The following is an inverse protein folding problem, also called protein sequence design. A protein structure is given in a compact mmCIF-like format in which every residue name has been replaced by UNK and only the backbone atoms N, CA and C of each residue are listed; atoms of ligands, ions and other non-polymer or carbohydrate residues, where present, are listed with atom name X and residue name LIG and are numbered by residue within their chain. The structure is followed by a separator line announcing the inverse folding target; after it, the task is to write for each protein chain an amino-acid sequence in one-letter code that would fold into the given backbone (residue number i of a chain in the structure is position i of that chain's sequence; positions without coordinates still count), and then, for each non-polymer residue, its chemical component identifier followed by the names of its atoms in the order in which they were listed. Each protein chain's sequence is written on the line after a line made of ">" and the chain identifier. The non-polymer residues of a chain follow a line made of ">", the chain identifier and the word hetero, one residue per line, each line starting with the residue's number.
data_IF_343722362004
#
_entry.id   IF_343722362004
#
_cell.length_a   1.000
_cell.length_b   1.000
_cell.length_c   1.000
_cell.angle_alpha   90.00
_cell.angle_beta   90.00
_cell.angle_gamma   90.00
#
_symmetry.space_group_name_H-M   'P 1'
#
loop_
_entity.id
_entity.type
_entity.pdbx_description
1 polymer ?
#
# COMPACT_ATOMS: atom_id res chain seq x y z
N UNK A 1 -20.01 -33.05 1.10
CA UNK A 1 -18.71 -33.06 1.81
C UNK A 1 -18.05 -34.33 1.65
N UNK A 2 -16.86 -34.15 1.18
CA UNK A 2 -15.85 -35.38 0.49
C UNK A 2 -15.06 -35.54 2.77
N UNK A 3 -15.64 -36.54 3.25
CA UNK A 3 -14.41 -37.16 4.41
C UNK A 3 -13.27 -36.07 4.11
N UNK A 4 -13.15 -35.37 4.79
CA UNK A 4 -11.61 -35.08 4.76
C UNK A 4 -10.90 -36.40 5.45
N UNK A 5 -9.76 -36.78 4.85
CA UNK A 5 -8.78 -37.89 5.28
C UNK A 5 -8.25 -37.31 6.61
N UNK A 6 -8.32 -38.04 7.55
CA UNK A 6 -7.72 -37.62 8.99
C UNK A 6 -6.63 -37.16 8.34
N UNK A 7 -5.76 -38.03 7.57
CA UNK A 7 -4.34 -37.70 7.23
C UNK A 7 -4.29 -35.83 6.53
N UNK A 8 -4.91 -35.48 5.54
CA UNK A 8 -5.30 -34.38 5.24
C UNK A 8 -5.45 -33.36 6.05
N UNK A 9 -5.97 -33.38 7.31
CA UNK A 9 -6.44 -32.43 8.38
C UNK A 9 -5.42 -32.11 9.33
N UNK A 10 -4.49 -33.32 9.41
CA UNK A 10 -3.49 -33.63 10.18
C UNK A 10 -2.20 -32.72 9.74
N UNK A 11 -2.20 -32.67 8.41
CA UNK A 11 -0.98 -32.38 7.35
C UNK A 11 -1.65 -30.49 7.17
N UNK A 12 -2.70 -30.15 6.69
CA UNK A 12 -3.51 -29.15 7.19
C UNK A 12 -2.76 -27.96 8.22
N UNK A 13 -3.04 -28.59 9.46
CA UNK A 13 -3.16 -27.61 10.83
C UNK A 13 -1.71 -27.74 11.12
N UNK A 14 -0.54 -28.77 10.61
CA UNK A 14 0.57 -28.79 11.12
C UNK A 14 1.26 -27.35 10.01
N UNK A 15 0.36 -27.43 8.67
CA UNK A 15 1.00 -26.29 7.51
C UNK A 15 0.39 -25.02 8.11
N UNK A 16 -0.54 -24.59 8.46
CA UNK A 16 -1.22 -23.57 9.27
C UNK A 16 -0.58 -22.90 10.55
N UNK A 17 0.25 -23.86 11.11
CA UNK A 17 1.19 -23.25 12.51
C UNK A 17 2.30 -22.91 11.70
N UNK A 18 3.06 -23.31 10.25
CA UNK A 18 4.57 -22.95 9.97
C UNK A 18 4.74 -21.55 9.84
N UNK A 19 5.56 -21.23 10.51
CA UNK A 19 5.82 -19.12 10.00
C UNK A 19 5.89 -19.15 8.77
N UNK A 20 5.61 -18.10 8.11
CA UNK A 20 5.42 -17.34 7.47
C UNK A 20 7.26 -17.89 6.43
N UNK A 21 7.20 -18.11 5.48
CA UNK A 21 8.97 -18.69 4.79
C UNK A 21 9.28 -19.78 5.21
N UNK A 22 8.38 -20.30 6.11
CA UNK A 22 9.28 -21.99 6.37
C UNK A 22 9.14 -22.87 5.13
N UNK A 23 10.07 -23.64 5.28
CA UNK A 23 10.01 -24.66 4.43
C UNK A 23 9.00 -25.72 3.90
N UNK A 24 8.01 -25.37 3.35
CA UNK A 24 6.94 -26.40 3.05
C UNK A 24 7.14 -27.56 1.40
N UNK A 25 7.95 -28.42 2.26
CA UNK A 25 8.23 -29.51 0.97
C UNK A 25 8.04 -30.73 1.63
N UNK A 26 8.10 -32.01 1.09
CA UNK A 26 7.36 -32.94 1.35
C UNK A 26 9.06 -33.55 2.54
N UNK A 27 9.60 -33.27 1.99
CA UNK A 27 10.81 -34.10 3.21
C UNK A 27 11.00 -33.34 4.30
N UNK A 28 10.55 -32.05 4.16
CA UNK A 28 10.97 -31.31 5.27
C UNK A 28 9.82 -31.88 6.11
N UNK A 29 8.44 -31.62 5.62
CA UNK A 29 7.08 -31.52 6.62
C UNK A 29 7.09 -33.46 6.72
N UNK A 30 7.69 -34.15 6.68
CA UNK A 30 8.06 -35.41 6.69
C UNK A 30 8.77 -35.77 7.73
N UNK A 31 9.72 -34.89 8.16
CA UNK A 31 10.41 -35.12 8.69
C UNK A 31 10.03 -34.71 10.22
N UNK A 32 9.21 -34.07 10.43
CA UNK A 32 8.31 -33.40 11.71
C UNK A 32 7.33 -33.99 12.20
N UNK A 33 6.60 -34.96 11.04
CA UNK A 33 5.36 -36.13 11.40
C UNK A 33 5.90 -37.32 11.96
N UNK A 34 5.41 -37.51 12.95
CA UNK A 34 5.42 -39.16 13.49
C UNK A 34 4.37 -39.84 13.03
N UNK A 35 3.29 -40.13 12.47
CA UNK A 35 2.88 -40.88 12.08
C UNK A 35 2.77 -41.21 10.05
N UNK A 36 3.25 -40.17 9.81
CA UNK A 36 2.98 -40.41 7.89
C UNK A 36 4.62 -39.76 7.44
N UNK A 37 5.28 -40.67 6.31
CA UNK A 37 6.08 -40.92 5.63
C UNK A 37 6.26 -39.90 4.48
N UNK A 38 7.10 -39.83 4.12
CA UNK A 38 7.33 -38.81 2.70
C UNK A 38 5.88 -39.09 1.42
N UNK A 39 5.55 -40.27 1.22
CA UNK A 39 4.89 -40.61 0.34
C UNK A 39 3.16 -40.29 0.97
N UNK A 40 3.25 -40.18 2.05
CA UNK A 40 1.87 -40.05 2.19
C UNK A 40 1.53 -38.47 2.72
N UNK A 41 2.74 -37.62 3.40
CA UNK A 41 2.52 -36.17 2.96
C UNK A 41 2.14 -35.63 1.79
N UNK A 42 3.31 -36.55 0.25
CA UNK A 42 3.08 -35.68 -0.76
C UNK A 42 1.80 -35.98 -1.42
N UNK A 43 0.99 -37.22 -1.13
CA UNK A 43 -0.08 -37.26 -1.51
C UNK A 43 -1.18 -36.85 -0.67
N UNK A 44 -1.22 -36.20 0.47
CA UNK A 44 -1.94 -35.44 1.34
C UNK A 44 -1.65 -33.42 0.57
N UNK A 45 -0.53 -33.09 0.56
CA UNK A 45 -0.30 -31.79 0.11
C UNK A 45 -0.87 -32.16 -1.54
N UNK A 46 -0.79 -33.21 -2.16
CA UNK A 46 -1.36 -32.75 -3.74
C UNK A 46 -3.06 -32.91 -3.34
N UNK A 47 -3.89 -33.61 -2.81
CA UNK A 47 -5.06 -33.62 -2.18
C UNK A 47 -5.63 -32.36 -1.95
N UNK A 48 -4.67 -31.63 -0.89
CA UNK A 48 -4.81 -30.19 -0.38
C UNK A 48 -4.99 -29.14 -1.88
N UNK A 49 -4.21 -29.34 -2.41
CA UNK A 49 -3.79 -28.67 -3.73
C UNK A 49 -5.44 -28.71 -4.88
N UNK A 50 -5.66 -30.01 -5.25
CA UNK A 50 -6.85 -30.02 -5.67
C UNK A 50 -7.95 -29.82 -4.95
N UNK A 51 -8.43 -29.65 -3.36
CA UNK A 51 -9.04 -29.24 -2.74
C UNK A 51 -9.45 -27.56 -3.07
N UNK A 52 -8.17 -27.29 -3.33
CA UNK A 52 -7.97 -25.44 -3.30
C UNK A 52 -7.07 -24.91 -2.40
N UNK A 53 -6.97 -25.24 -1.43
CA UNK A 53 -5.90 -25.06 -0.19
C UNK A 53 -4.17 -24.40 -0.20
N UNK A 54 -3.68 -25.16 -1.32
CA UNK A 54 -2.66 -24.77 -1.56
C UNK A 54 -2.05 -24.52 -3.15
N UNK A 55 -1.26 -23.49 -3.92
CA UNK A 55 -0.84 -23.41 -4.75
C UNK A 55 0.89 -23.50 -4.74
N UNK A 56 1.73 -24.08 -5.89
CA UNK A 56 2.51 -23.67 -5.89
C UNK A 56 3.39 -22.63 -7.33
N UNK A 57 3.88 -21.98 -6.99
CA UNK A 57 4.89 -20.95 -7.87
C UNK A 57 5.72 -20.67 -8.04
N UNK A 58 6.56 -20.97 -9.14
CA UNK A 58 7.96 -20.51 -9.60
C UNK A 58 8.48 -19.05 -9.79
N UNK A 59 8.35 -18.39 -8.88
CA UNK A 59 8.63 -17.02 -9.68
C UNK A 59 10.28 -16.80 -9.97
N UNK A 60 10.54 -15.68 -10.93
CA UNK A 60 11.87 -15.10 -11.22
C UNK A 60 12.51 -14.23 -9.76
N UNK A 61 13.49 -14.40 -9.53
CA UNK A 61 14.27 -13.79 -8.58
C UNK A 61 15.11 -12.89 -9.21
N UNK A 62 15.36 -11.89 -9.62
CA UNK A 62 16.46 -11.00 -9.62
C UNK A 62 16.62 -10.39 -11.45
N UNK A 63 16.06 -9.13 -11.39
CA UNK A 63 16.28 -8.34 -12.50
C UNK A 63 17.47 -6.88 -12.35
N UNK A 64 17.74 -7.17 -11.27
CA UNK A 64 19.18 -6.37 -10.98
C UNK A 64 20.24 -6.80 -11.24
N UNK A 65 20.95 -7.07 -12.13
CA UNK A 65 22.69 -7.47 -11.87
C UNK A 65 22.84 -8.87 -12.43
N UNK A 66 22.39 -9.45 -13.39
CA UNK A 66 22.57 -10.35 -14.44
C UNK A 66 22.08 -11.88 -14.21
N UNK A 67 21.94 -12.35 -13.36
CA UNK A 67 21.69 -13.50 -12.41
C UNK A 67 19.89 -13.79 -12.16
N UNK A 68 19.96 -14.73 -13.07
CA UNK A 68 18.17 -15.05 -13.02
C UNK A 68 18.12 -16.29 -12.13
N UNK A 69 17.40 -16.32 -10.93
CA UNK A 69 17.41 -17.07 -10.50
C UNK A 69 15.73 -17.93 -10.06
N UNK A 70 15.11 -19.04 -10.33
CA UNK A 70 13.52 -19.52 -9.97
C UNK A 70 14.06 -19.66 -8.15
N UNK A 71 13.10 -19.00 -7.88
CA UNK A 71 12.43 -19.62 -6.24
C UNK A 71 11.16 -19.78 -6.32
N UNK A 72 11.05 -21.45 -6.06
CA UNK A 72 9.84 -21.99 -5.85
C UNK A 72 8.90 -21.20 -4.31
N UNK A 73 7.65 -20.70 -4.06
CA UNK A 73 6.80 -20.56 -3.57
C UNK A 73 5.79 -21.32 -2.98
N UNK A 74 5.19 -21.63 -1.93
CA UNK A 74 4.13 -22.38 -1.97
C UNK A 74 3.14 -21.44 -1.00
N UNK A 75 2.02 -20.97 -1.40
CA UNK A 75 0.99 -20.40 -0.83
C UNK A 75 -0.02 -21.32 -0.26
N UNK A 76 -0.69 -20.88 0.70
CA UNK A 76 -1.46 -21.71 1.48
C UNK A 76 -2.96 -21.08 2.07
N UNK A 77 -4.24 -21.70 2.13
CA UNK A 77 -4.99 -20.61 2.80
C UNK A 77 -6.09 -21.92 3.78
N UNK A 78 -6.20 -21.24 4.23
CA UNK A 78 -7.13 -22.46 5.65
C UNK A 78 -8.37 -22.49 5.10
N UNK A 79 -8.94 -21.35 4.42
CA UNK A 79 -10.25 -22.51 3.61
C UNK A 79 -9.93 -22.47 1.92
N UNK A 80 -10.78 -23.38 1.82
CA UNK A 80 -10.63 -23.84 0.37
C UNK A 80 -10.56 -22.21 -0.54
N UNK A 81 -10.33 -22.34 -1.55
CA UNK A 81 -10.41 -21.21 -2.81
C UNK A 81 -10.61 -21.53 -4.19
N UNK A 82 -11.07 -21.14 -4.91
CA UNK A 82 -11.65 -21.52 -6.16
C UNK A 82 -10.48 -21.08 -7.08
N UNK A 83 -10.29 -21.14 -8.56
CA UNK A 83 -9.20 -21.05 -9.17
C UNK A 83 -9.41 -19.31 -9.22
N UNK A 84 -10.56 -18.84 -9.77
CA UNK A 84 -10.89 -17.37 -9.72
C UNK A 84 -10.12 -16.84 -8.67
N UNK A 85 -10.44 -17.08 -7.58
CA UNK A 85 -9.99 -16.41 -6.68
C UNK A 85 -8.52 -16.41 -6.32
N UNK A 86 -7.56 -17.55 -6.72
CA UNK A 86 -6.34 -17.97 -6.98
C UNK A 86 -5.38 -16.99 -7.70
N UNK A 87 -6.68 -17.03 -9.15
CA UNK A 87 -6.25 -15.71 -10.19
C UNK A 87 -5.57 -14.96 -9.90
N UNK A 88 -6.66 -14.12 -9.10
CA UNK A 88 -6.33 -12.94 -8.47
C UNK A 88 -5.51 -12.71 -8.14
N UNK A 89 -5.43 -13.58 -6.53
CA UNK A 89 -4.39 -13.49 -5.44
C UNK A 89 -3.22 -13.31 -6.28
N UNK A 90 -2.57 -14.25 -7.11
CA UNK A 90 -1.71 -14.54 -8.11
C UNK A 90 -1.21 -13.18 -7.84
N UNK A 91 -2.43 -12.78 -9.74
CA UNK A 91 -2.05 -11.21 -10.49
C UNK A 91 -1.69 -10.22 -9.44
N UNK A 92 -2.35 -9.80 -8.40
CA UNK A 92 -2.04 -9.57 -7.45
C UNK A 92 -0.52 -9.36 -6.43
N UNK A 93 -0.47 -10.34 -6.10
CA UNK A 93 1.09 -10.49 -6.26
C UNK A 93 2.29 -10.80 -6.62
N UNK A 94 1.54 -10.42 -7.69
CA UNK A 94 2.72 -10.14 -9.60
C UNK A 94 3.49 -8.90 -9.23
N UNK A 95 2.13 -8.28 -9.18
CA UNK A 95 2.20 -6.58 -8.78
C UNK A 95 2.72 -5.78 -7.38
N UNK A 96 2.83 -6.75 -6.38
CA UNK A 96 3.89 -6.38 -5.42
C UNK A 96 4.66 -5.90 -5.31
N UNK A 97 5.19 -4.78 -4.94
CA UNK A 97 7.17 -4.65 -4.90
C UNK A 97 7.84 -6.23 -4.40
N UNK A 98 8.65 -6.76 -4.99
CA UNK A 98 10.15 -6.16 -4.48
C UNK A 98 9.52 -6.51 -3.01
N UNK A 99 9.71 -7.09 -2.24
CA UNK A 99 10.06 -7.55 -0.91
C UNK A 99 11.61 -7.55 -0.83
N UNK A 100 12.50 -6.35 -0.78
CA UNK A 100 13.74 -6.74 -0.45
C UNK A 100 14.25 -7.24 0.45
N UNK A 101 14.87 -8.56 -0.20
CA UNK A 101 14.89 -9.37 1.25
C UNK A 101 16.17 -8.93 1.74
N UNK A 102 15.63 -9.51 3.16
CA UNK A 102 16.22 -8.69 4.20
C UNK A 102 18.02 -9.55 4.43
N UNK A 103 18.58 -8.93 3.46
CA UNK A 103 20.13 -10.06 3.47
C UNK A 103 20.99 -9.01 4.56
N UNK A 104 20.42 -7.73 5.09
CA UNK A 104 21.41 -7.16 5.80
C UNK A 104 20.99 -7.24 7.37
N UNK A 105 20.24 -8.10 8.08
CA UNK A 105 19.53 -8.72 9.48
C UNK A 105 20.34 -10.01 10.15
N UNK A 106 21.37 -10.20 9.18
CA UNK A 106 22.60 -11.69 10.41
C UNK A 106 24.10 -10.92 10.08
N UNK A 107 24.35 -9.66 10.52
CA UNK A 107 25.82 -9.54 10.46
C UNK A 107 25.42 -8.39 11.77
N UNK A 108 24.73 -8.07 12.62
CA UNK A 108 25.13 -7.08 13.58
C UNK A 108 24.56 -7.18 14.93
N UNK A 109 24.91 -9.11 15.03
CA UNK A 109 24.80 -9.01 16.41
C UNK A 109 26.66 -9.88 17.16
N UNK A 110 27.12 -9.10 17.17
CA UNK A 110 27.88 -9.01 17.93
C UNK A 110 28.77 -7.73 18.68
N UNK A 111 28.03 -6.82 19.33
CA UNK A 111 29.01 -6.31 20.52
C UNK A 111 28.08 -5.35 21.13
N UNK A 112 27.58 -5.87 22.64
CA UNK A 112 27.58 -5.19 23.99
C UNK A 112 27.52 -4.00 23.98
N UNK A 113 26.24 -3.84 24.66
CA UNK A 113 26.19 -3.18 26.10
C UNK A 113 26.62 -1.78 26.64
N UNK A 114 25.78 -1.28 27.68
CA UNK A 114 25.49 0.46 27.36
C UNK A 114 25.99 1.21 28.19
N UNK A 115 26.09 2.40 28.15
CA UNK A 115 25.74 3.55 29.42
C UNK A 115 24.83 4.52 28.91
N UNK A 116 23.93 4.93 30.09
CA UNK A 116 23.51 6.27 30.58
C UNK A 116 24.17 6.68 31.98
N UNK A 117 23.60 7.50 32.47
CA UNK A 117 22.81 8.54 32.25
C UNK A 117 22.60 10.39 32.48
N UNK A 118 22.10 10.62 31.92
CA UNK A 118 21.91 12.21 32.60
C UNK A 118 22.01 13.42 32.41
N UNK A 119 21.92 14.68 31.76
CA UNK A 119 21.48 16.14 32.78
C UNK A 119 20.79 17.12 31.29
N UNK A 120 20.39 17.44 32.41
CA UNK A 120 19.45 18.78 31.42
C UNK A 120 20.32 19.95 32.43
N UNK A 121 20.13 21.13 31.75
CA UNK A 121 18.86 22.67 32.14
C UNK A 121 18.71 23.22 31.00
N UNK A 122 17.22 23.81 31.20
CA UNK A 122 17.16 25.19 31.37
C UNK A 122 16.82 26.29 32.15
N UNK A 123 16.89 27.64 31.96
CA UNK A 123 16.44 28.37 31.31
C UNK A 123 17.68 29.81 30.97
N UNK A 124 16.63 30.40 29.83
CA UNK A 124 16.14 32.03 30.63
C UNK A 124 16.46 33.36 29.74
N UNK A 125 15.28 33.83 29.44
CA UNK A 125 14.69 35.21 28.20
C UNK A 125 15.06 36.07 28.88
N UNK A 126 15.71 37.78 28.05
CA UNK A 126 14.45 38.44 28.43
C UNK A 126 13.83 39.42 26.63
N UNK A 127 12.54 39.38 26.85
CA UNK A 127 11.94 40.32 27.12
C UNK A 127 12.60 41.86 26.07
N UNK A 128 12.09 42.25 25.14
CA UNK A 128 11.11 43.87 25.17
C UNK A 128 9.92 43.91 24.45
N UNK A 129 9.20 44.25 25.05
CA UNK A 129 8.04 45.14 24.06
C UNK A 129 8.24 46.18 23.43
N UNK A 130 8.15 46.52 21.88
CA UNK A 130 6.82 47.31 21.84
C UNK A 130 6.50 47.48 20.26
N UNK A 131 4.88 47.65 20.42
CA UNK A 131 4.13 48.11 19.58
C UNK A 131 3.24 49.16 20.83
N UNK A 132 2.75 50.12 19.68
CA UNK A 132 1.86 50.33 18.45
C UNK A 132 2.16 51.43 17.49
N UNK A 133 1.05 51.96 16.38
CA UNK A 133 0.84 53.00 16.00
C UNK A 133 0.03 52.17 14.01
N UNK A 134 -1.48 52.80 14.87
CA UNK A 134 -2.05 53.52 13.37
C UNK A 134 -1.86 54.06 12.54
N UNK A 135 -2.15 53.89 10.92
CA UNK A 135 -3.29 55.08 10.88
C UNK A 135 -3.86 54.52 9.48
N UNK A 136 -5.45 54.69 9.31
CA UNK A 136 -6.25 55.13 8.45
C UNK A 136 -6.03 56.10 7.57
N UNK A 137 -6.09 55.87 6.20
CA UNK A 137 -6.33 57.01 5.52
C UNK A 137 -6.63 56.17 3.57
N UNK A 138 -7.91 55.96 3.30
CA UNK A 138 -8.61 56.19 2.17
C UNK A 138 -9.19 57.10 1.87
N UNK A 139 -10.11 58.09 0.65
CA UNK A 139 -9.93 57.21 -0.62
C UNK A 139 -9.35 58.21 -1.78
N UNK A 140 -9.38 57.21 -3.00
CA UNK A 140 -9.34 57.34 -4.40
C UNK A 140 -9.90 59.20 -5.21
N UNK A 141 -9.27 59.27 -6.15
CA UNK A 141 -9.79 58.86 -7.09
C UNK A 141 -9.13 58.38 -8.68
N UNK A 142 -9.20 57.55 -9.18
CA UNK A 142 -9.65 56.98 -11.18
C UNK A 142 -9.04 57.51 -11.51
N UNK A 143 -7.74 56.95 -12.99
CA UNK A 143 -8.55 57.06 -13.90
C UNK A 143 -8.11 55.57 -15.11
N UNK A 144 -9.30 55.53 -15.64
CA UNK A 144 -9.10 54.52 -16.64
C UNK A 144 -8.95 54.82 -18.48
N UNK A 145 -8.37 54.49 -19.32
CA UNK A 145 -7.81 53.18 -19.57
C UNK A 145 -7.02 52.95 -20.70
N UNK A 146 -5.89 52.17 -20.38
CA UNK A 146 -5.21 51.53 -21.73
C UNK A 146 -5.14 49.80 -21.71
N UNK A 147 -5.99 49.59 -22.63
CA UNK A 147 -5.89 48.05 -23.25
C UNK A 147 -4.62 47.21 -23.39
N UNK A 148 -4.18 47.02 -22.19
CA UNK A 148 -3.05 45.75 -22.42
C UNK A 148 -3.93 44.34 -22.22
N UNK A 149 -4.06 43.72 -23.09
CA UNK A 149 -4.85 42.33 -23.57
C UNK A 149 -3.15 41.50 -22.80
N UNK A 150 -3.41 41.15 -21.50
CA UNK A 150 -2.75 40.29 -20.83
C UNK A 150 -3.52 39.06 -21.24
N UNK A 151 -2.77 38.12 -22.34
CA UNK A 151 -3.22 36.71 -22.48
C UNK A 151 -3.61 36.17 -21.33
N UNK A 152 -4.87 36.20 -21.13
CA UNK A 152 -5.47 34.78 -20.13
C UNK A 152 -5.21 33.61 -20.64
N UNK A 153 -3.83 32.95 -20.15
CA UNK A 153 -3.28 31.64 -20.13
C UNK A 153 -4.44 30.69 -20.19
N UNK A 154 -5.39 30.40 -20.68
CA UNK A 154 -6.72 29.22 -20.92
C UNK A 154 -7.56 29.00 -19.46
N UNK A 155 -8.51 29.61 -19.38
CA UNK A 155 -9.18 29.13 -18.85
C UNK A 155 -9.24 27.45 -19.27
N UNK A 156 -9.47 26.55 -18.25
CA UNK A 156 -9.65 25.43 -18.52
C UNK A 156 -10.86 25.12 -17.64
N UNK A 157 -12.54 25.73 -19.11
CA UNK A 157 -13.45 25.45 -18.64
C UNK A 157 -13.83 23.71 -18.86
N UNK A 158 -13.70 22.60 -18.63
CA UNK A 158 -14.81 22.57 -16.70
C UNK A 158 -15.28 21.29 -15.56
N UNK A 159 -14.03 21.35 -15.36
CA UNK A 159 -13.99 20.76 -14.25
C UNK A 159 -13.33 20.88 -12.88
N UNK A 160 -13.90 21.61 -11.96
CA UNK A 160 -13.04 21.90 -10.53
C UNK A 160 -11.98 20.61 -10.16
N UNK A 161 -10.77 21.36 -9.87
CA UNK A 161 -9.84 20.33 -9.63
C UNK A 161 -10.19 19.51 -8.00
N UNK A 162 -9.24 18.14 -7.77
CA UNK A 162 -9.80 17.87 -7.07
C UNK A 162 -9.66 18.48 -5.42
N UNK A 163 -8.97 19.49 -5.31
CA UNK A 163 -8.00 19.68 -4.61
C UNK A 163 -9.67 21.53 -3.78
N UNK A 164 -10.21 21.72 -5.18
CA UNK A 164 -11.28 22.73 -5.10
C UNK A 164 -12.46 21.99 -4.78
N UNK A 165 -13.04 20.67 -5.15
CA UNK A 165 -14.34 19.85 -4.57
C UNK A 165 -14.02 19.71 -3.37
N UNK A 166 -12.61 19.52 -3.12
CA UNK A 166 -12.39 18.94 -1.43
C UNK A 166 -12.27 19.57 -0.32
N UNK A 167 -11.73 21.00 -0.91
CA UNK A 167 -12.49 22.63 0.18
C UNK A 167 -14.02 22.98 -0.23
N UNK A 168 -14.66 22.57 -1.18
CA UNK A 168 -16.00 23.04 -1.16
C UNK A 168 -16.94 22.01 -0.95
N UNK A 169 -16.46 20.77 0.01
CA UNK A 169 -16.69 19.72 0.84
C UNK A 169 -17.21 19.73 2.41
N UNK A 170 -16.12 20.59 2.79
CA UNK A 170 -15.80 20.96 4.09
C UNK A 170 -16.91 21.23 4.68
N UNK A 171 -17.65 22.94 4.11
CA UNK A 171 -18.84 23.02 4.96
C UNK A 171 -20.23 21.96 5.17
N UNK A 172 -20.05 20.92 4.19
CA UNK A 172 -20.70 19.89 4.36
C UNK A 172 -20.51 18.91 5.03
N UNK A 173 -19.24 19.06 5.67
CA UNK A 173 -18.64 17.82 6.49
C UNK A 173 -18.91 18.32 8.11
N UNK A 174 -18.19 19.27 7.93
CA UNK A 174 -18.78 20.67 9.58
C UNK A 174 -19.00 22.19 8.76
N UNK A 175 -19.93 22.34 9.33
CA UNK A 175 -20.45 23.70 8.87
C UNK A 175 -19.65 24.89 9.52
N UNK A 176 -18.58 24.69 10.61
CA UNK A 176 -17.55 25.74 10.75
C UNK A 176 -16.75 25.85 10.12
N UNK A 177 -16.06 25.03 9.14
CA UNK A 177 -15.21 25.69 8.04
C UNK A 177 -16.28 25.95 6.22
N UNK A 178 -17.44 26.52 6.74
CA UNK A 178 -17.69 26.74 4.95
C UNK A 178 -17.00 28.12 4.42
N UNK A 179 -16.66 27.91 3.67
CA UNK A 179 -15.70 28.08 2.43
C UNK A 179 -16.64 28.84 1.09
N UNK A 180 -16.55 30.18 0.96
CA UNK A 180 -17.05 30.95 -0.47
C UNK A 180 -16.05 29.88 -1.41
N UNK A 181 -16.60 30.33 -2.76
CA UNK A 181 -16.19 29.74 -3.88
C UNK A 181 -14.69 30.19 -4.34
N UNK A 182 -14.88 31.73 -4.09
CA UNK A 182 -13.63 32.60 -3.59
C UNK A 182 -12.40 32.09 -3.09
N UNK A 183 -12.93 32.07 -1.65
CA UNK A 183 -11.73 31.05 -0.42
C UNK A 183 -11.15 30.02 -0.94
N UNK A 184 -11.83 29.06 -1.83
CA UNK A 184 -11.75 27.47 -2.58
C UNK A 184 -10.78 27.82 -3.24
N UNK A 185 -11.08 28.80 -4.48
CA UNK A 185 -9.89 29.58 -5.04
C UNK A 185 -8.45 29.62 -5.12
N UNK A 186 -8.62 30.49 -3.48
CA UNK A 186 -7.70 31.16 -3.19
C UNK A 186 -6.79 30.23 -2.15
N UNK A 187 -7.57 28.95 -1.54
CA UNK A 187 -6.56 27.86 -1.24
C UNK A 187 -6.24 26.54 -1.53
N UNK A 188 -6.47 26.54 -2.97
CA UNK A 188 -6.75 25.85 -3.97
C UNK A 188 -5.25 25.15 -4.16
N UNK A 189 -4.36 25.84 -4.37
CA UNK A 189 -2.96 25.95 -4.56
C UNK A 189 -2.47 24.78 -3.72
N UNK A 190 -2.61 25.39 -2.23
CA UNK A 190 -1.90 25.10 -1.12
C UNK A 190 -2.90 23.40 -0.84
N UNK A 191 -3.85 23.21 -1.02
CA UNK A 191 -4.41 22.27 -0.95
C UNK A 191 -3.99 20.89 -2.32
N UNK A 192 -3.38 21.65 -3.47
CA UNK A 192 -2.72 21.12 -4.30
C UNK A 192 -1.71 20.37 -4.27
N UNK A 193 -0.98 21.22 -2.91
CA UNK A 193 0.79 20.97 -2.82
C UNK A 193 0.19 19.68 -1.85
N UNK A 194 -0.75 19.20 -1.24
CA UNK A 194 -1.48 17.82 -0.34
C UNK A 194 -1.41 16.73 -1.17
N UNK A 195 -2.21 17.06 -2.56
CA UNK A 195 -2.53 15.87 -3.21
C UNK A 195 -0.85 15.73 -3.87
N UNK A 196 -0.22 16.63 -4.27
CA UNK A 196 0.90 16.32 -4.67
C UNK A 196 2.07 15.11 -4.02
N UNK A 197 1.46 15.29 -2.95
CA UNK A 197 2.34 14.68 -1.80
C UNK A 197 1.83 13.39 -1.52
N UNK A 198 0.56 13.08 -2.15
CA UNK A 198 0.15 11.25 -2.26
C UNK A 198 -0.72 11.54 -1.58
N UNK A 199 -1.31 12.56 -0.65
CA UNK A 199 -2.47 12.70 -0.16
C UNK A 199 -4.03 12.60 -0.85
N UNK A 200 -4.71 11.32 -0.54
CA UNK A 200 -5.94 11.78 -0.63
C UNK A 200 -7.37 12.98 -0.09
N UNK A 201 -8.48 13.29 -0.40
CA UNK A 201 -9.35 13.92 -0.41
C UNK A 201 -9.80 13.49 1.60
N UNK A 202 -9.84 12.25 1.50
CA UNK A 202 -10.44 12.34 3.29
C UNK A 202 -9.48 12.21 3.79
N UNK A 203 -8.51 12.21 3.52
CA UNK A 203 -6.75 11.98 4.76
C UNK A 203 -7.06 13.78 4.56
N UNK A 204 -7.39 14.21 3.46
CA UNK A 204 -6.93 15.99 4.03
C UNK A 204 -8.23 16.62 4.54
N UNK A 205 -9.25 16.48 4.26
CA UNK A 205 -10.66 16.75 4.93
C UNK A 205 -10.83 16.17 6.80
N UNK A 206 -9.99 15.05 6.98
CA UNK A 206 -9.85 14.76 8.33
C UNK A 206 -8.73 15.61 9.18
N UNK A 207 -7.68 15.95 8.45
CA UNK A 207 -6.24 16.67 8.81
C UNK A 207 -7.43 18.33 8.92
N UNK A 208 -8.20 18.86 8.03
CA UNK A 208 -8.63 20.34 8.67
C UNK A 208 -9.59 19.93 9.15
N UNK A 209 -10.75 18.71 9.54
CA UNK A 209 -11.49 18.82 10.65
C UNK A 209 -10.71 18.12 11.82
N UNK A 210 -10.00 17.64 12.39
CA UNK A 210 -9.40 16.91 13.15
C UNK A 210 -9.18 17.78 14.22
N UNK A 211 -10.39 17.78 15.82
CA UNK A 211 -9.56 18.96 16.80
C UNK A 211 -9.95 20.32 16.59
N UNK A 212 -11.13 20.42 16.11
CA UNK A 212 -11.64 21.96 15.90
C UNK A 212 -12.56 22.67 17.04
N UNK A 213 -11.70 24.06 16.97
CA UNK A 213 -12.78 24.51 18.55
C UNK A 213 -13.75 24.65 17.85
N UNK A 214 -14.77 24.90 19.36
CA UNK A 214 -15.43 25.26 19.62
C UNK A 214 -16.79 25.86 18.47
N UNK A 215 -16.11 26.78 18.56
CA UNK A 215 -16.40 28.22 17.51
C UNK A 215 -14.97 28.21 16.37
N UNK A 216 -14.84 28.68 15.18
CA UNK A 216 -14.02 29.48 14.28
C UNK A 216 -14.83 30.54 13.44
N UNK A 217 -13.61 31.58 14.25
CA UNK A 217 -14.25 33.40 13.39
C UNK A 217 -13.85 33.29 12.03
N UNK A 218 -12.95 32.53 11.92
CA UNK A 218 -12.47 33.00 10.43
C UNK A 218 -12.12 31.38 9.46
N UNK A 219 -13.50 30.39 8.63
CA UNK A 219 -13.12 29.62 8.42
C UNK A 219 -11.68 29.67 7.32
N UNK A 220 -11.64 30.60 6.69
CA UNK A 220 -10.44 30.64 5.27
C UNK A 220 -9.14 30.93 6.00
N UNK A 221 -8.96 31.68 7.51
CA UNK A 221 -7.75 32.14 8.07
C UNK A 221 -7.80 30.51 8.42
N UNK A 222 -8.41 30.02 9.31
CA UNK A 222 -7.50 28.42 9.44
C UNK A 222 -7.33 27.30 9.14
N UNK A 223 -8.20 27.35 7.98
CA UNK A 223 -7.81 26.39 6.82
C UNK A 223 -6.70 26.49 6.27
N UNK A 224 -6.45 28.04 6.12
CA UNK A 224 -5.26 27.89 5.35
C UNK A 224 -3.73 28.15 6.11
N UNK A 225 -3.84 28.43 7.80
CA UNK A 225 -3.29 28.03 8.68
C UNK A 225 -2.67 26.21 8.77
N UNK A 226 -3.81 25.66 8.86
CA UNK A 226 -3.66 24.17 8.95
C UNK A 226 -3.29 23.41 7.30
N UNK A 227 -3.59 24.32 6.23
CA UNK A 227 -2.65 23.73 4.98
C UNK A 227 -1.22 24.15 5.44
N UNK A 228 -0.43 25.16 5.73
CA UNK A 228 0.51 24.94 5.69
C UNK A 228 1.36 24.23 7.06
N UNK A 229 0.15 24.57 8.48
CA UNK A 229 1.47 24.36 9.45
C UNK A 229 1.54 22.54 9.71
N UNK A 230 0.31 21.94 8.74
CA UNK A 230 0.13 20.51 8.73
C UNK A 230 0.38 19.89 7.40
N UNK A 231 1.17 20.83 6.78
CA UNK A 231 2.01 19.73 5.13
C UNK A 231 2.09 18.67 5.39
N UNK A 232 2.08 17.38 5.24
CA UNK A 232 2.99 16.32 5.02
C UNK A 232 4.41 16.56 4.65
N UNK A 233 5.21 15.76 4.63
CA UNK A 233 6.65 16.21 4.35
C UNK A 233 6.53 15.62 2.66
N UNK A 234 7.45 15.68 2.06
CA UNK A 234 7.51 15.46 0.76
C UNK A 234 8.17 13.86 0.81
N UNK A 235 7.37 12.91 0.75
CA UNK A 235 7.90 11.66 0.90
C UNK A 235 8.53 11.64 -0.33
N UNK A 236 9.94 11.05 -0.59
CA UNK A 236 10.45 10.92 -2.01
C UNK A 236 9.16 10.17 -2.88
N UNK A 237 9.01 10.50 -3.73
CA UNK A 237 8.20 10.52 -4.59
C UNK A 237 8.29 8.96 -5.28
N UNK A 238 7.07 7.43 -4.49
CA UNK A 238 7.42 6.43 -5.24
C UNK A 238 7.65 6.34 -6.43
N UNK A 239 8.61 6.29 -7.19
CA UNK A 239 9.16 6.33 -8.70
C UNK A 239 7.94 6.17 -9.54
N UNK A 240 7.31 7.27 -10.28
CA UNK A 240 6.13 6.65 -10.89
C UNK A 240 6.59 5.28 -11.16
N UNK A 241 5.74 3.90 -11.58
CA UNK A 241 5.84 2.68 -11.70
C UNK A 241 6.23 2.82 -13.03
N UNK A 242 7.34 2.68 -13.68
CA UNK A 242 7.23 2.80 -15.18
C UNK A 242 6.43 1.96 -15.56
N UNK A 243 5.38 2.01 -16.75
CA UNK A 243 5.17 0.46 -17.82
C UNK A 243 6.08 -0.33 -18.19
N UNK A 244 6.38 -1.03 -17.16
CA UNK A 244 8.35 -1.67 -17.23
C UNK A 244 8.38 -1.52 -15.67
N UNK A 245 7.81 -1.89 -14.73
CA UNK A 245 8.62 -2.87 -13.78
C UNK A 245 8.54 -3.94 -13.57
N UNK A 246 9.42 -4.98 -13.38
CA UNK A 246 9.83 -5.89 -14.13
C UNK A 246 8.37 -7.36 -13.12
N UNK A 247 7.84 -7.25 -13.97
CA UNK A 247 6.67 -8.32 -13.18
C UNK A 247 7.19 -9.25 -13.23
N UNK A 248 7.42 -9.67 -11.96
CA UNK A 248 7.87 -10.83 -11.31
C UNK A 248 6.99 -12.38 -11.96
N UNK A 249 7.19 -12.70 -12.86
CA UNK A 249 6.44 -14.07 -14.07
C UNK A 249 6.45 -14.75 -13.18
N UNK A 250 4.61 -14.63 -12.48
CA UNK A 250 4.58 -16.25 -11.26
C UNK A 250 4.37 -17.25 -12.46
N UNK A 251 4.82 -18.21 -12.22
CA UNK A 251 4.61 -19.58 -13.05
C UNK A 251 3.83 -20.49 -12.19
N UNK A 252 2.27 -21.13 -12.21
CA UNK A 252 2.16 -21.74 -11.17
C UNK A 252 2.32 -23.39 -11.50
N UNK A 253 2.45 -24.06 -10.37
CA UNK A 253 2.54 -25.48 -11.23
C UNK A 253 1.76 -26.17 -10.73
N UNK A 254 1.81 -27.85 -12.03
CA UNK A 254 0.74 -28.79 -11.20
C UNK A 254 1.17 -29.12 -10.25
N UNK A 255 -0.52 -29.36 -9.54
CA UNK A 255 -0.06 -30.40 -7.83
C UNK A 255 0.23 -31.48 -8.16
N UNK A 256 -0.21 -32.59 -9.38
CA UNK A 256 0.29 -33.81 -9.80
C UNK A 256 1.75 -33.78 -10.25
N UNK A 257 2.25 -32.88 -11.60
CA UNK A 257 3.11 -33.14 -12.49
C UNK A 257 3.75 -32.32 -12.43
N UNK A 258 3.99 -31.32 -11.62
CA UNK A 258 4.36 -30.26 -11.45
C UNK A 258 4.98 -29.47 -12.64
N UNK A 259 4.38 -29.57 -13.73
CA UNK A 259 4.34 -28.96 -15.23
C UNK A 259 4.36 -27.44 -14.66
N UNK A 260 4.99 -26.07 -15.01
CA UNK A 260 4.57 -25.01 -14.82
C UNK A 260 4.19 -24.63 -15.75
N UNK A 261 3.02 -23.26 -15.49
CA UNK A 261 2.11 -22.71 -17.13
C UNK A 261 1.57 -21.34 -16.24
N UNK A 262 0.78 -20.43 -16.91
CA UNK A 262 0.38 -19.64 -16.06
C UNK A 262 -0.82 -19.91 -16.08
N UNK A 263 -1.17 -19.36 -14.62
CA UNK A 263 -2.17 -19.44 -13.63
C UNK A 263 -3.85 -19.86 -14.59
N UNK A 264 -4.11 -19.16 -15.45
CA UNK A 264 -5.62 -19.57 -16.54
C UNK A 264 -5.19 -20.81 -17.29
N UNK A 265 -4.06 -22.00 -17.08
CA UNK A 265 -3.89 -22.91 -17.69
C UNK A 265 -4.53 -23.91 -16.73
N UNK A 266 -4.20 -23.68 -15.18
CA UNK A 266 -4.93 -24.58 -14.24
C UNK A 266 -6.12 -24.86 -13.92
N UNK A 267 -7.17 -25.83 -13.46
CA UNK A 267 -8.12 -25.97 -13.00
C UNK A 267 -8.02 -26.89 -12.08
N UNK A 268 -8.43 -26.12 -10.43
CA UNK A 268 -7.90 -26.89 -9.15
C UNK A 268 -6.69 -27.11 -9.15
N UNK A 269 -5.79 -26.14 -9.14
CA UNK A 269 -4.29 -26.95 -9.55
C UNK A 269 -4.00 -27.76 -10.06
N UNK A 270 -4.91 -28.26 -10.82
CA UNK A 270 -4.34 -29.14 -11.93
C UNK A 270 -4.05 -28.82 -13.75
N UNK A 271 -2.95 -29.12 -14.72
CA UNK A 271 -2.56 -28.44 -15.52
C UNK A 271 -3.98 -29.79 -16.30
N UNK A 272 -4.11 -29.22 -17.60
CA UNK A 272 -5.44 -30.54 -18.19
C UNK A 272 -4.73 -31.34 -18.61
N UNK A 273 -3.57 -31.98 -18.98
CA UNK A 273 -3.92 -33.48 -19.23
C UNK A 273 -3.76 -34.33 -17.27
N UNK A 274 -3.16 -33.78 -16.59
CA UNK A 274 -3.78 -34.44 -15.45
C UNK A 274 -5.24 -34.22 -14.70
N UNK A 275 -5.98 -33.64 -15.63
CA UNK A 275 -7.31 -33.45 -15.50
C UNK A 275 -8.29 -34.41 -15.91
N UNK A 276 -7.77 -34.55 -17.09
CA UNK A 276 -8.13 -35.59 -18.43
C UNK A 276 -7.01 -36.67 -18.98
N UNK A 277 -6.56 -37.49 -17.87
CA UNK A 277 -5.58 -38.24 -18.48
C UNK A 277 -6.02 -39.34 -19.03
N UNK A 278 -5.41 -39.33 -20.83
CA UNK A 278 -5.92 -40.41 -21.53
C UNK A 278 -6.05 -41.71 -21.05
N UNK A 279 -7.32 -42.44 -21.12
CA UNK A 279 -7.21 -43.40 -20.74
C UNK A 279 -6.51 -44.46 -21.82
N UNK A 280 -5.37 -45.49 -20.81
CA UNK A 280 -4.11 -46.27 -21.32
C UNK A 280 -5.33 -47.73 -21.51
#
# INVERSE_FOLDING_TARGET
>A
MRVADQRQDLIAGYVDALPDGAAMDIKSLARSQPLYGQMAVGSALRALGVAGHLRHVRCLSGENGGQVRWVTRTFWSRTARDNEWWNAFLTAEERRPAPQEAAEATEAAATSAPEAPVSLPVPAQPLVTTVPQQRTAEPEPVPEPVSVSVSVSQATEGRPSPAFRALARLGRTDSRLALSAADCAALEQMAAEWFARGVDADYLTHALTAGLPTSVDSPFGFVRRRLRDKLPPRLPAAAPVAPGTPVRRLMVECTECGAPGRPEAFRDGLCRPCREPDPA
#
